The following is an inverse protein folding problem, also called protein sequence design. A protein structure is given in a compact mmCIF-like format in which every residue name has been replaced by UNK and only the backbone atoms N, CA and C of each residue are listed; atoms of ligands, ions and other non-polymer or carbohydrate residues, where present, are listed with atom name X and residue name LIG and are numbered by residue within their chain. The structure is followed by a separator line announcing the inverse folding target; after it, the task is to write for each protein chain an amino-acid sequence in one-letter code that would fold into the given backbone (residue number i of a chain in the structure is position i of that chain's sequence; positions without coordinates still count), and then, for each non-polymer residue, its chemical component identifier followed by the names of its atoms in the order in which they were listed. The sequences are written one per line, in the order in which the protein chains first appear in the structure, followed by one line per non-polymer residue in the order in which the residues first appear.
data_IF_269224380007
#
_entry.id   IF_269224380007
#
_cell.length_a   1.000
_cell.length_b   1.000
_cell.length_c   1.000
_cell.angle_alpha   90.00
_cell.angle_beta   90.00
_cell.angle_gamma   90.00
#
_symmetry.space_group_name_H-M   'P 1'
#
loop_
_entity.id
_entity.type
_entity.pdbx_description
1 polymer ?
#
# COMPACT_ATOMS: atom_id res chain seq x y z
N UNK A 1 24.60 47.24 -70.35
CA UNK A 1 24.03 47.94 -69.47
C UNK A 1 23.02 47.24 -68.46
N UNK A 2 24.17 47.70 -67.62
CA UNK A 2 24.93 48.60 -66.80
C UNK A 2 23.95 49.53 -65.96
N UNK A 3 24.02 49.41 -64.74
CA UNK A 3 24.37 49.75 -63.92
C UNK A 3 23.76 51.53 -64.21
N UNK A 4 22.79 52.53 -63.40
CA UNK A 4 22.53 53.11 -62.89
C UNK A 4 21.17 54.05 -62.64
N UNK A 5 20.82 54.35 -61.13
CA UNK A 5 19.68 54.59 -60.72
C UNK A 5 18.65 53.58 -60.04
N UNK A 6 18.93 52.93 -58.70
CA UNK A 6 18.28 53.93 -58.06
C UNK A 6 19.15 53.53 -56.49
N UNK A 7 19.78 54.07 -56.28
CA UNK A 7 20.60 54.27 -54.58
C UNK A 7 20.30 55.53 -54.30
N UNK A 8 19.92 55.64 -52.91
CA UNK A 8 19.74 56.86 -52.57
C UNK A 8 18.13 57.41 -52.36
N UNK A 9 16.98 56.59 -51.67
CA UNK A 9 16.22 57.50 -50.74
C UNK A 9 15.08 56.68 -50.02
N UNK A 10 15.40 55.54 -49.05
CA UNK A 10 14.39 55.23 -48.08
C UNK A 10 15.20 54.90 -47.17
N UNK A 11 16.41 55.37 -46.27
CA UNK A 11 16.72 54.76 -45.28
C UNK A 11 15.92 54.94 -44.27
N UNK A 12 15.54 54.11 -43.23
CA UNK A 12 14.99 54.35 -42.13
C UNK A 12 13.28 54.37 -41.83
N UNK A 13 12.57 53.30 -42.03
CA UNK A 13 11.09 53.32 -41.61
C UNK A 13 11.02 51.74 -41.23
N UNK A 14 11.66 50.43 -41.07
CA UNK A 14 11.70 49.02 -40.53
C UNK A 14 12.31 48.69 -39.43
N UNK A 15 11.21 48.16 -38.53
CA UNK A 15 12.21 47.18 -37.00
C UNK A 15 12.79 48.33 -36.30
N UNK A 16 11.58 48.89 -35.81
CA UNK A 16 11.75 48.98 -34.35
C UNK A 16 10.38 48.68 -33.38
N UNK A 17 9.59 47.10 -34.05
CA UNK A 17 9.63 47.12 -32.30
C UNK A 17 10.91 46.79 -31.49
N UNK A 18 10.60 46.96 -30.09
CA UNK A 18 11.53 46.91 -28.95
C UNK A 18 12.04 45.35 -29.46
N UNK A 19 13.70 44.97 -29.54
CA UNK A 19 13.63 43.43 -29.18
C UNK A 19 13.33 43.44 -27.60
N UNK A 20 12.70 44.05 -27.34
CA UNK A 20 12.38 43.71 -25.29
C UNK A 20 11.25 43.19 -25.81
N UNK A 21 10.07 43.55 -26.33
CA UNK A 21 9.08 42.56 -26.90
C UNK A 21 8.82 41.55 -27.11
N UNK A 22 9.71 40.80 -27.80
CA UNK A 22 9.83 39.86 -28.59
C UNK A 22 10.67 38.41 -27.03
N UNK A 23 11.63 39.15 -26.66
CA UNK A 23 12.09 38.30 -24.93
C UNK A 23 11.50 38.04 -24.08
N UNK A 24 10.42 39.24 -23.95
CA UNK A 24 9.39 39.14 -23.17
C UNK A 24 8.43 38.02 -22.93
N UNK A 25 7.66 38.18 -24.25
CA UNK A 25 7.30 37.02 -24.33
C UNK A 25 7.81 35.71 -24.44
N UNK A 26 8.72 35.56 -24.86
CA UNK A 26 10.03 34.44 -24.74
C UNK A 26 10.16 33.74 -23.35
N UNK A 27 9.85 34.86 -22.62
CA UNK A 27 10.20 34.84 -20.98
C UNK A 27 8.46 34.37 -20.41
N UNK A 28 7.71 35.17 -20.59
CA UNK A 28 6.28 34.86 -20.09
C UNK A 28 5.56 33.46 -20.68
N UNK A 29 6.13 33.41 -22.06
CA UNK A 29 5.30 31.51 -22.29
C UNK A 29 6.31 30.72 -21.62
N UNK A 30 8.20 30.49 -21.58
CA UNK A 30 8.78 29.39 -20.74
C UNK A 30 8.63 29.81 -19.25
N UNK A 31 8.00 30.99 -18.38
CA UNK A 31 7.67 30.90 -17.33
C UNK A 31 6.11 29.86 -17.19
N UNK A 32 5.46 30.22 -17.99
CA UNK A 32 4.17 28.90 -17.99
C UNK A 32 4.41 27.34 -18.56
N UNK A 33 5.48 27.45 -19.37
CA UNK A 33 5.73 26.09 -19.34
C UNK A 33 6.38 25.32 -18.48
N UNK A 34 7.25 26.45 -17.45
CA UNK A 34 7.55 24.93 -16.47
C UNK A 34 6.93 25.90 -15.47
N UNK A 35 5.58 26.10 -15.24
CA UNK A 35 4.99 25.90 -14.50
C UNK A 35 3.76 24.19 -14.85
N UNK A 36 3.39 24.27 -15.90
CA UNK A 36 2.71 23.28 -16.50
C UNK A 36 3.92 21.44 -16.46
N UNK A 37 5.29 21.96 -16.49
CA UNK A 37 6.29 20.65 -16.06
C UNK A 37 6.05 20.87 -14.55
N UNK A 38 5.96 21.30 -13.95
CA UNK A 38 6.21 21.51 -12.14
C UNK A 38 7.01 21.89 -11.73
N UNK A 39 8.37 22.71 -12.27
CA UNK A 39 9.36 23.61 -12.60
C UNK A 39 9.15 24.88 -11.77
N UNK A 40 8.69 24.93 -10.77
CA UNK A 40 8.33 26.27 -10.00
C UNK A 40 9.59 27.43 -9.48
N UNK A 41 10.63 26.73 -9.59
CA UNK A 41 11.88 27.86 -9.50
C UNK A 41 11.98 28.01 -10.49
N UNK A 42 12.18 27.43 -11.81
CA UNK A 42 12.39 28.00 -13.43
C UNK A 42 11.53 29.33 -13.54
N UNK A 43 10.24 28.40 -13.07
CA UNK A 43 9.29 30.33 -13.30
C UNK A 43 9.29 30.96 -12.63
N UNK A 44 9.47 31.11 -11.65
CA UNK A 44 9.91 31.97 -10.43
C UNK A 44 10.81 33.12 -10.90
N UNK A 45 12.37 32.48 -11.44
CA UNK A 45 13.45 33.09 -12.23
C UNK A 45 12.77 33.89 -13.56
N UNK A 46 12.26 32.88 -14.69
CA UNK A 46 11.43 33.51 -15.50
C UNK A 46 10.98 34.27 -15.13
N UNK A 47 9.65 35.12 -14.96
CA UNK A 47 8.82 35.64 -14.20
C UNK A 47 9.19 36.73 -13.44
N UNK A 48 10.58 37.24 -12.67
CA UNK A 48 10.94 38.10 -12.54
C UNK A 48 12.14 38.61 -13.48
N UNK A 49 12.22 38.37 -14.33
CA UNK A 49 12.94 38.61 -15.98
C UNK A 49 11.82 39.61 -16.47
N UNK A 50 10.34 38.94 -16.76
CA UNK A 50 9.54 39.63 -16.88
C UNK A 50 8.77 41.28 -16.39
N UNK A 51 8.71 40.83 -15.45
CA UNK A 51 8.05 41.79 -13.72
C UNK A 51 9.25 43.01 -14.15
N UNK A 52 10.34 42.62 -14.12
CA UNK A 52 11.57 43.88 -14.67
C UNK A 52 11.53 44.96 -15.54
N UNK A 53 10.71 44.08 -16.29
CA UNK A 53 10.63 44.50 -17.66
C UNK A 53 9.93 46.43 -17.35
N UNK A 54 9.73 47.05 -18.22
CA UNK A 54 8.89 48.81 -18.14
C UNK A 54 7.71 48.22 -18.96
N UNK A 55 7.11 47.48 -19.28
CA UNK A 55 5.93 46.96 -19.89
C UNK A 55 5.47 46.63 -19.06
N UNK A 56 3.98 46.93 -18.72
CA UNK A 56 2.65 46.52 -17.85
C UNK A 56 2.29 45.21 -17.82
N UNK A 57 2.50 43.78 -17.74
CA UNK A 57 1.69 42.53 -17.81
C UNK A 57 0.99 42.00 -17.04
N UNK A 58 -0.14 42.47 -17.06
CA UNK A 58 -1.32 41.94 -15.97
C UNK A 58 -1.08 40.29 -15.51
N UNK A 59 -0.85 39.61 -16.98
CA UNK A 59 -0.85 37.82 -16.62
C UNK A 59 0.02 37.54 -16.33
N UNK A 60 1.54 38.05 -16.36
CA UNK A 60 2.82 37.97 -15.58
C UNK A 60 2.28 38.32 -13.87
N UNK A 61 1.41 39.50 -13.44
CA UNK A 61 1.73 39.71 -11.92
C UNK A 61 0.57 38.62 -11.37
N UNK A 62 -0.40 38.22 -12.21
CA UNK A 62 -1.02 37.28 -11.75
C UNK A 62 -0.44 36.03 -11.34
N UNK A 63 0.28 35.38 -12.49
CA UNK A 63 1.17 34.47 -12.27
C UNK A 63 2.25 33.95 -11.32
N UNK A 64 2.75 35.32 -11.21
CA UNK A 64 3.23 35.50 -10.11
C UNK A 64 2.82 35.69 -8.58
N UNK A 65 1.88 36.04 -8.00
CA UNK A 65 0.78 36.17 -7.12
C UNK A 65 0.60 34.77 -6.69
N UNK A 66 0.32 33.92 -8.18
CA UNK A 66 -0.32 32.57 -7.61
C UNK A 66 1.08 31.51 -7.30
N UNK A 67 2.23 31.72 -7.73
CA UNK A 67 3.49 30.76 -7.41
C UNK A 67 3.58 31.30 -5.98
N UNK A 68 3.89 33.23 -5.41
CA UNK A 68 4.01 33.24 -4.26
C UNK A 68 3.22 32.62 -3.33
N UNK A 69 1.53 32.91 -3.73
CA UNK A 69 1.17 31.84 -2.37
C UNK A 69 1.04 30.39 -2.45
N UNK A 70 1.12 29.98 -3.42
CA UNK A 70 1.90 28.56 -3.53
C UNK A 70 3.01 27.89 -3.04
N UNK A 71 4.04 28.78 -2.69
CA UNK A 71 5.40 28.47 -2.17
C UNK A 71 4.83 29.18 -0.80
N UNK A 72 4.03 29.64 -0.38
CA UNK A 72 3.64 30.28 1.13
C UNK A 72 3.15 28.95 1.69
N UNK A 73 2.05 28.10 0.87
CA UNK A 73 1.39 27.06 1.29
C UNK A 73 2.45 26.27 1.31
N UNK A 74 3.27 25.40 0.51
CA UNK A 74 4.65 24.87 0.81
C UNK A 74 5.37 25.19 1.61
N UNK A 75 5.58 26.20 2.33
CA UNK A 75 6.33 26.88 3.36
C UNK A 75 5.49 26.31 4.65
N UNK A 76 4.52 27.00 4.62
CA UNK A 76 3.86 26.61 5.93
C UNK A 76 3.48 24.82 6.25
N UNK A 77 3.21 24.25 5.16
CA UNK A 77 3.39 22.60 5.23
C UNK A 77 4.35 22.30 5.86
N UNK A 78 5.43 22.79 5.22
CA UNK A 78 7.24 22.50 5.61
C UNK A 78 7.44 22.75 7.13
N UNK A 79 6.77 23.84 7.43
CA UNK A 79 6.89 24.09 8.79
C UNK A 79 6.10 23.38 9.67
N UNK A 80 5.05 23.25 9.24
CA UNK A 80 3.90 22.07 10.38
C UNK A 80 4.30 20.36 10.57
N UNK A 81 5.14 20.58 9.09
CA UNK A 81 5.42 18.81 9.31
C UNK A 81 6.37 18.68 10.23
N UNK A 82 7.49 19.72 10.23
CA UNK A 82 8.83 19.76 11.18
C UNK A 82 7.82 20.01 12.83
N UNK A 83 6.93 20.97 13.29
CA UNK A 83 6.19 20.92 14.21
C UNK A 83 5.60 19.82 14.48
N UNK A 84 4.82 19.07 13.84
CA UNK A 84 4.75 17.87 13.18
C UNK A 84 5.44 16.36 14.26
N UNK A 85 6.69 16.45 13.91
CA UNK A 85 7.92 15.96 13.99
C UNK A 85 8.10 16.10 15.23
N UNK A 86 8.23 16.97 15.91
CA UNK A 86 8.99 17.28 17.11
C UNK A 86 8.46 17.10 17.99
N UNK A 87 6.78 17.28 17.92
CA UNK A 87 5.94 17.12 18.77
C UNK A 87 5.57 15.24 19.04
N UNK A 88 5.64 14.74 18.39
CA UNK A 88 5.61 13.35 17.89
C UNK A 88 6.44 12.73 18.71
N UNK A 89 7.97 13.56 18.86
CA UNK A 89 8.83 12.68 19.30
C UNK A 89 8.97 13.07 20.36
N UNK A 90 8.77 14.14 20.63
CA UNK A 90 8.25 14.83 22.77
C UNK A 90 7.51 13.63 23.17
N UNK A 91 6.33 13.61 22.64
CA UNK A 91 5.43 12.92 23.38
C UNK A 91 5.55 11.31 23.22
N UNK A 92 6.43 10.65 22.21
CA UNK A 92 6.83 9.42 22.12
C UNK A 92 7.92 9.37 23.59
N UNK A 93 8.56 10.22 23.76
CA UNK A 93 9.52 10.19 24.81
C UNK A 93 9.22 10.30 26.12
N UNK A 94 8.31 10.92 26.02
CA UNK A 94 7.22 11.45 27.41
C UNK A 94 6.59 9.94 28.01
N UNK A 95 5.82 9.81 26.93
CA UNK A 95 4.97 8.04 27.05
C UNK A 95 5.74 6.99 27.84
N UNK A 96 7.26 6.83 27.03
CA UNK A 96 8.51 5.96 26.90
C UNK A 96 9.19 6.12 28.29
N UNK A 97 8.88 7.55 29.10
CA UNK A 97 9.67 7.42 30.51
C UNK A 97 8.19 6.97 31.67
N UNK A 98 7.03 7.34 31.39
CA UNK A 98 5.87 7.09 31.92
C UNK A 98 5.61 5.49 31.84
N UNK A 99 6.49 5.12 31.45
CA UNK A 99 6.19 3.04 31.10
C UNK A 99 5.44 2.65 29.81
N UNK A 100 4.87 3.79 28.86
CA UNK A 100 3.53 3.08 28.53
C UNK A 100 4.00 3.53 27.20
N UNK A 101 4.88 2.01 26.64
CA UNK A 101 5.52 1.85 25.67
C UNK A 101 4.28 1.71 24.37
N UNK A 102 3.37 0.99 24.36
CA UNK A 102 2.58 1.05 23.19
C UNK A 102 1.70 2.15 22.48
N UNK A 103 1.66 3.27 23.65
CA UNK A 103 1.51 4.84 23.22
C UNK A 103 2.79 5.37 22.82
N UNK A 104 4.40 5.03 23.63
CA UNK A 104 5.18 5.70 22.83
C UNK A 104 5.35 5.42 21.04
N UNK A 105 4.77 3.91 21.35
CA UNK A 105 5.35 3.42 19.82
C UNK A 105 4.15 4.13 18.79
N UNK A 106 3.04 4.65 18.72
CA UNK A 106 2.03 5.19 18.77
C UNK A 106 2.54 6.46 17.70
N UNK A 107 3.02 7.11 18.66
CA UNK A 107 3.43 8.85 18.36
C UNK A 107 4.87 8.52 17.38
N UNK A 108 5.46 7.59 17.80
CA UNK A 108 6.99 7.28 17.07
C UNK A 108 6.84 6.95 16.17
N UNK A 109 5.39 6.27 15.83
CA UNK A 109 4.83 5.59 14.31
C UNK A 109 4.29 6.88 13.44
N UNK A 110 3.70 7.98 14.00
CA UNK A 110 3.33 8.48 13.34
C UNK A 110 4.81 9.85 13.32
N UNK A 111 5.85 9.69 13.61
CA UNK A 111 6.38 10.99 14.03
C UNK A 111 7.63 10.46 12.36
N UNK A 112 7.72 9.25 12.24
CA UNK A 112 8.29 8.48 10.87
C UNK A 112 7.21 9.21 9.98
N UNK A 113 6.18 9.60 9.82
CA UNK A 113 5.61 9.76 8.72
C UNK A 113 6.07 11.03 8.62
N UNK A 114 6.44 12.23 9.07
CA UNK A 114 6.86 13.53 9.08
C UNK A 114 8.14 14.17 8.93
N UNK A 115 9.40 12.51 8.92
CA UNK A 115 10.20 12.83 8.90
C UNK A 115 10.65 13.20 7.99
N UNK A 116 11.98 13.78 7.74
CA UNK A 116 12.62 14.35 6.61
C UNK A 116 13.29 13.19 5.99
N UNK A 117 13.65 12.14 6.72
CA UNK A 117 14.51 10.62 6.64
C UNK A 117 13.83 9.55 7.56
N UNK A 118 13.23 8.90 6.86
CA UNK A 118 12.04 7.56 7.61
C UNK A 118 13.50 6.38 8.41
N UNK A 119 14.77 6.75 7.80
CA UNK A 119 15.35 5.75 8.38
C UNK A 119 16.24 6.65 10.17
N UNK A 120 15.91 7.87 10.04
CA UNK A 120 16.69 8.87 11.08
C UNK A 120 16.22 8.60 12.75
N UNK A 121 14.92 8.37 12.61
CA UNK A 121 14.15 7.90 13.92
C UNK A 121 14.39 6.67 14.15
N UNK A 122 14.46 5.45 13.16
CA UNK A 122 14.98 4.43 13.90
C UNK A 122 16.15 4.06 13.96
N UNK A 123 17.07 4.91 14.02
CA UNK A 123 18.80 5.04 14.21
C UNK A 123 18.49 5.17 15.71
N UNK A 124 17.95 5.82 16.73
CA UNK A 124 18.05 6.41 18.11
C UNK A 124 17.52 5.53 18.88
N UNK A 125 18.92 5.70 19.93
CA UNK A 125 18.88 4.95 21.46
C UNK A 125 17.37 4.20 21.78
N UNK A 126 16.53 5.46 22.00
CA UNK A 126 15.19 5.34 22.67
C UNK A 126 14.27 4.49 21.80
N UNK A 127 14.64 4.51 20.18
CA UNK A 127 13.58 4.23 19.68
C UNK A 127 13.89 2.47 19.73
N UNK A 128 15.63 2.06 19.46
CA UNK A 128 15.64 1.17 19.60
C UNK A 128 15.17 0.35 20.52
N UNK A 129 15.05 0.93 21.58
CA UNK A 129 14.45 0.34 23.55
C UNK A 129 12.86 0.02 23.11
N UNK A 130 12.67 1.02 22.61
CA UNK A 130 10.79 0.56 22.46
C UNK A 130 10.76 -0.22 21.54
N UNK A 131 11.45 -0.55 20.40
CA UNK A 131 10.94 -1.48 19.33
C UNK A 131 11.14 -2.91 20.06
N UNK A 132 12.70 -2.97 21.16
CA UNK A 132 12.72 -4.21 21.51
C UNK A 132 11.49 -4.71 22.46
N UNK A 133 11.34 -3.75 23.54
CA UNK A 133 9.79 -3.56 24.76
C UNK A 133 8.41 -4.32 23.87
N UNK A 134 8.24 -3.51 22.40
CA UNK A 134 7.09 -4.02 21.91
C UNK A 134 7.07 -5.26 21.22
N UNK A 135 8.31 -5.61 20.40
CA UNK A 135 8.47 -6.78 19.93
C UNK A 135 8.23 -8.40 20.90
N UNK A 136 8.76 -7.89 22.19
CA UNK A 136 8.10 -8.76 23.61
C UNK A 136 7.25 -8.45 23.52
N UNK A 137 5.86 -7.93 23.71
CA UNK A 137 4.72 -7.69 23.89
C UNK A 137 4.10 -8.28 22.47
N UNK A 138 4.07 -8.01 21.07
CA UNK A 138 3.91 -8.62 20.17
C UNK A 138 3.81 -9.68 20.48
N UNK A 139 5.54 -10.91 20.95
CA UNK A 139 5.17 -11.98 21.01
C UNK A 139 4.27 -12.47 21.94
N UNK A 140 4.14 -11.91 23.30
CA UNK A 140 3.13 -12.18 24.39
C UNK A 140 1.98 -11.89 23.84
N UNK A 141 1.71 -11.48 23.09
CA UNK A 141 0.15 -11.30 22.24
C UNK A 141 -0.28 -12.33 21.45
N UNK A 142 1.38 -13.02 20.46
CA UNK A 142 0.78 -14.08 20.13
C UNK A 142 0.66 -15.40 20.51
N UNK A 143 1.57 -15.56 21.99
CA UNK A 143 1.22 -16.77 22.53
C UNK A 143 0.21 -16.68 23.35
N UNK A 144 -1.01 -15.33 23.59
CA UNK A 144 -2.37 -15.33 23.90
C UNK A 144 -3.20 -15.20 23.28
N UNK A 145 -2.75 -15.91 21.58
CA UNK A 145 -3.51 -15.84 20.59
C UNK A 145 -4.35 -14.30 19.75
N UNK A 146 -3.87 -13.62 20.72
CA UNK A 146 -4.41 -11.99 20.32
C UNK A 146 -3.38 -11.38 18.81
N UNK A 147 -4.16 -12.52 17.84
CA UNK A 147 -3.40 -12.18 16.63
C UNK A 147 -3.57 -10.65 15.53
N UNK A 148 -4.70 -10.18 16.37
CA UNK A 148 -5.00 -8.97 15.96
C UNK A 148 -3.86 -7.78 16.43
N UNK A 149 -4.11 -7.63 17.89
CA UNK A 149 -3.13 -6.89 18.67
C UNK A 149 -1.87 -7.24 18.36
N UNK A 150 -1.08 -8.38 17.84
CA UNK A 150 0.53 -8.68 17.73
C UNK A 150 0.47 -7.65 15.83
N UNK A 151 -0.27 -7.63 15.56
CA UNK A 151 -0.47 -7.32 13.80
C UNK A 151 -0.53 -5.87 14.16
N UNK A 152 -1.28 -5.24 15.09
CA UNK A 152 -1.32 -3.79 15.37
C UNK A 152 0.17 -3.29 15.39
N UNK A 153 0.69 -4.35 16.12
CA UNK A 153 2.28 -3.86 17.48
C UNK A 153 2.90 -4.15 15.70
N UNK A 154 3.35 -4.98 14.91
CA UNK A 154 3.91 -5.28 13.87
C UNK A 154 3.83 -4.14 12.45
N UNK A 155 2.67 -3.90 12.49
CA UNK A 155 2.32 -3.01 11.55
C UNK A 155 2.66 -1.41 11.83
N UNK A 156 2.61 -0.98 13.23
CA UNK A 156 3.50 0.12 13.96
C UNK A 156 5.07 0.14 13.89
N UNK A 157 5.71 -1.31 13.87
CA UNK A 157 6.86 -1.24 14.31
C UNK A 157 7.51 -1.47 12.91
N UNK A 158 7.04 -1.53 11.90
CA UNK A 158 7.15 -1.67 10.12
C UNK A 158 7.18 -0.35 9.62
N UNK A 159 6.75 0.70 10.55
CA UNK A 159 6.62 2.09 9.82
C UNK A 159 7.57 2.54 10.29
N UNK A 160 8.44 1.67 11.60
CA UNK A 160 9.82 2.69 12.19
C UNK A 160 11.27 1.77 11.64
N UNK A 161 10.75 0.79 11.23
CA UNK A 161 11.42 -0.18 10.40
C UNK A 161 10.94 -0.86 9.10
N UNK A 162 10.83 0.24 7.94
CA UNK A 162 10.68 -0.52 7.22
C UNK A 162 11.04 -1.21 6.25
N UNK A 163 12.52 -1.55 6.30
CA UNK A 163 13.13 -2.66 5.57
C UNK A 163 13.61 -4.13 6.02
N UNK A 164 13.18 -3.71 7.52
CA UNK A 164 13.41 -5.15 8.34
C UNK A 164 12.64 -6.56 7.88
N UNK A 165 13.41 -7.48 7.26
CA UNK A 165 12.57 -8.48 7.01
C UNK A 165 12.31 -9.46 7.70
N UNK A 166 12.74 -9.47 8.99
CA UNK A 166 12.26 -10.83 10.46
C UNK A 166 10.90 -9.86 10.61
N UNK A 167 10.81 -8.61 10.69
CA UNK A 167 9.81 -8.22 11.13
C UNK A 167 8.17 -8.00 9.96
N UNK A 168 8.78 -8.35 8.77
CA UNK A 168 8.10 -8.22 7.69
C UNK A 168 7.24 -9.73 7.55
N UNK A 169 8.03 -10.72 8.02
CA UNK A 169 7.64 -12.42 7.72
C UNK A 169 6.64 -12.02 9.14
N UNK A 170 7.28 -11.66 10.41
CA UNK A 170 6.31 -11.41 11.61
C UNK A 170 4.71 -11.06 11.03
N UNK A 171 4.91 -9.98 10.98
CA UNK A 171 3.72 -9.39 10.51
C UNK A 171 2.75 -10.14 8.93
N UNK A 172 3.25 -10.79 8.56
CA UNK A 172 2.31 -11.40 7.44
C UNK A 172 1.80 -12.99 8.55
N UNK A 173 2.83 -13.24 9.10
CA UNK A 173 2.58 -14.48 9.21
C UNK A 173 1.49 -14.18 10.69
N UNK A 174 1.42 -12.97 11.28
CA UNK A 174 0.07 -12.48 12.23
C UNK A 174 -1.01 -12.08 11.94
N UNK A 175 -0.79 -11.54 10.16
CA UNK A 175 -1.93 -10.95 9.50
C UNK A 175 -2.59 -12.52 8.69
N UNK A 176 -2.24 -13.11 8.67
CA UNK A 176 -2.58 -14.96 8.11
C UNK A 176 -3.55 -15.47 9.34
N UNK A 177 -3.00 -14.87 10.77
CA UNK A 177 -3.87 -15.80 11.98
C UNK A 177 -4.73 -14.68 12.04
N UNK A 178 -4.70 -13.75 12.18
CA UNK A 178 -5.64 -12.56 12.85
C UNK A 178 -6.83 -12.61 11.52
N UNK A 179 -7.13 -12.86 10.01
CA UNK A 179 -7.56 -12.92 9.14
C UNK A 179 -8.62 -14.54 9.14
N UNK A 180 -8.31 -15.12 9.40
CA UNK A 180 -8.88 -17.14 9.84
C UNK A 180 -9.83 -16.52 11.02
N UNK A 181 -9.67 -15.51 11.83
CA UNK A 181 -11.11 -15.37 12.72
C UNK A 181 -11.68 -14.05 12.26
N UNK A 182 -11.60 -13.28 11.41
CA UNK A 182 -12.42 -12.35 10.95
C UNK A 182 -12.97 -13.09 9.33
N UNK A 183 -12.66 -14.35 8.59
CA UNK A 183 -13.50 -14.35 7.61
C UNK A 183 -14.01 -15.61 8.42
N UNK A 184 -13.71 -16.80 8.85
CA UNK A 184 -14.45 -18.00 9.61
C UNK A 184 -15.18 -17.60 11.18
N UNK A 185 -15.75 -16.28 11.03
CA UNK A 185 -16.54 -15.98 12.55
C UNK A 185 -17.59 -17.13 12.71
N UNK A 186 -18.16 -18.04 12.15
CA UNK A 186 -18.74 -19.10 12.58
C UNK A 186 -19.16 -19.97 11.28
N UNK A 187 -19.63 -20.87 12.01
CA UNK A 187 -20.18 -22.05 11.04
C UNK A 187 -20.62 -21.91 9.53
N UNK A 188 -21.30 -21.18 9.56
CA UNK A 188 -22.61 -20.18 8.61
C UNK A 188 -21.71 -19.60 7.77
N UNK A 189 -20.67 -18.85 8.19
CA UNK A 189 -19.62 -18.43 7.02
C UNK A 189 -18.99 -18.92 7.08
N UNK A 190 -18.22 -20.13 7.04
CA UNK A 190 -17.43 -21.10 6.71
C UNK A 190 -18.15 -21.45 5.75
N UNK A 191 -19.44 -22.41 5.75
CA UNK A 191 -20.21 -23.26 4.56
C UNK A 191 -20.49 -22.02 3.85
N UNK A 192 -20.62 -21.02 4.15
CA UNK A 192 -20.85 -19.67 2.74
C UNK A 192 -20.25 -19.93 1.47
N UNK A 193 -19.16 -19.13 2.64
CA UNK A 193 -17.52 -18.86 1.66
C UNK A 193 -16.84 -20.05 0.66
N UNK A 194 -16.87 -21.10 1.29
CA UNK A 194 -16.51 -22.65 0.86
C UNK A 194 -17.50 -23.39 -0.53
N UNK A 195 -18.86 -22.31 0.02
CA UNK A 195 -20.06 -23.11 -1.24
C UNK A 195 -19.39 -22.47 -2.85
N UNK A 196 -19.98 -24.05 -3.22
CA UNK A 196 -19.45 -24.40 -4.72
C UNK A 196 -18.15 -24.12 -5.17
N UNK A 197 -17.26 -24.51 -4.16
CA UNK A 197 -16.00 -24.30 -4.68
C UNK A 197 -15.20 -26.31 -4.55
N UNK A 198 -14.58 -26.58 -5.45
CA UNK A 198 -14.04 -27.93 -5.67
C UNK A 198 -12.53 -27.24 -5.89
N UNK A 199 -11.83 -28.96 -5.71
CA UNK A 199 -10.39 -28.55 -6.55
C UNK A 199 -10.39 -28.74 -7.77
N UNK A 200 -11.14 -28.28 -8.65
CA UNK A 200 -10.98 -27.89 -10.22
C UNK A 200 -10.79 -26.59 -9.73
N UNK A 201 -10.74 -25.81 -9.08
CA UNK A 201 -10.52 -24.56 -9.06
C UNK A 201 -8.91 -24.29 -9.03
N UNK A 202 -8.41 -24.82 -7.96
CA UNK A 202 -7.01 -24.79 -7.73
C UNK A 202 -6.67 -25.53 -8.92
N UNK A 203 -7.03 -26.26 -9.39
CA UNK A 203 -6.19 -26.69 -10.98
C UNK A 203 -6.36 -25.87 -11.78
N UNK A 204 -7.20 -25.08 -11.86
CA UNK A 204 -7.58 -23.84 -13.06
C UNK A 204 -6.68 -22.89 -12.91
N UNK A 205 -6.36 -22.34 -11.37
CA UNK A 205 -5.68 -21.38 -10.88
C UNK A 205 -4.31 -21.58 -11.50
N UNK A 206 -3.86 -22.71 -10.82
CA UNK A 206 -2.19 -22.75 -11.24
C UNK A 206 -2.03 -22.98 -12.55
N UNK A 207 -3.20 -23.56 -13.60
CA UNK A 207 -3.00 -23.70 -14.91
C UNK A 207 -2.84 -21.87 -15.69
N UNK A 208 -3.65 -21.32 -14.84
CA UNK A 208 -3.76 -19.87 -15.50
C UNK A 208 -2.45 -19.42 -14.96
N UNK A 209 -1.90 -19.02 -13.58
CA UNK A 209 -0.64 -19.24 -13.61
C UNK A 209 0.61 -19.35 -14.09
N UNK A 210 0.41 -20.55 -15.00
CA UNK A 210 1.79 -21.10 -15.40
C UNK A 210 1.88 -20.49 -16.56
N UNK A 211 0.62 -19.89 -17.63
CA UNK A 211 0.40 -19.97 -19.11
C UNK A 211 0.05 -18.43 -19.35
N UNK A 212 -0.04 -17.70 -17.85
CA UNK A 212 -0.40 -16.30 -17.98
C UNK A 212 0.04 -14.98 -17.11
N UNK A 213 0.81 -16.10 -16.44
CA UNK A 213 1.57 -15.17 -15.54
C UNK A 213 2.70 -14.28 -16.21
N UNK A 214 2.86 -12.85 -15.83
CA UNK A 214 3.99 -12.02 -16.76
C UNK A 214 5.44 -12.27 -16.74
N UNK A 215 5.54 -13.15 -15.60
CA UNK A 215 6.80 -13.98 -15.60
C UNK A 215 6.92 -15.20 -15.36
N UNK A 216 8.10 -16.03 -15.19
CA UNK A 216 8.28 -17.56 -14.71
C UNK A 216 7.82 -17.38 -13.22
N UNK A 217 6.69 -18.12 -12.74
CA UNK A 217 6.34 -18.28 -11.66
C UNK A 217 7.10 -18.91 -10.45
N UNK A 218 7.23 -18.39 -9.45
CA UNK A 218 7.84 -19.55 -8.70
C UNK A 218 7.10 -20.22 -7.80
N UNK A 219 6.99 -21.30 -8.13
CA UNK A 219 6.21 -22.68 -7.45
C UNK A 219 6.78 -23.13 -6.19
N UNK A 220 7.83 -23.22 -5.91
CA UNK A 220 8.48 -23.39 -4.64
C UNK A 220 7.81 -22.33 -3.46
N UNK A 221 7.89 -20.73 -4.11
CA UNK A 221 7.15 -19.86 -3.15
C UNK A 221 5.15 -20.19 -2.68
N UNK A 222 5.05 -20.38 -4.30
CA UNK A 222 3.40 -20.28 -4.43
C UNK A 222 3.18 -22.03 -3.14
N UNK A 223 3.74 -23.01 -3.38
CA UNK A 223 4.02 -24.12 -2.22
C UNK A 223 3.61 -23.73 -0.79
N UNK A 224 5.40 -23.15 -0.44
CA UNK A 224 4.91 -22.59 1.09
C UNK A 224 4.46 -21.73 1.66
N UNK A 225 3.75 -21.23 0.65
CA UNK A 225 2.58 -19.87 1.23
C UNK A 225 1.43 -20.80 1.29
N UNK A 226 1.00 -21.57 0.24
CA UNK A 226 -0.09 -22.53 0.36
C UNK A 226 -0.85 -23.37 1.78
N UNK A 227 1.18 -24.30 1.52
CA UNK A 227 1.43 -24.62 3.08
C UNK A 227 1.21 -23.98 4.12
N UNK A 228 1.63 -22.86 4.50
CA UNK A 228 1.75 -22.16 5.44
C UNK A 228 0.29 -21.55 5.74
N UNK A 229 -0.49 -21.36 4.87
CA UNK A 229 -1.83 -21.35 4.80
C UNK A 229 -2.85 -21.86 5.59
N UNK A 230 -2.40 -23.37 5.04
CA UNK A 230 -3.40 -24.64 5.59
C UNK A 230 -2.71 -25.11 7.18
N UNK A 231 -1.37 -24.74 7.61
CA UNK A 231 -0.97 -24.68 8.95
C UNK A 231 -1.70 -23.64 9.52
N UNK A 232 -1.71 -22.38 9.14
CA UNK A 232 -2.70 -21.55 9.97
C UNK A 232 -4.29 -21.90 10.13
N UNK A 233 -4.88 -22.39 9.28
CA UNK A 233 -6.25 -23.06 9.62
C UNK A 233 -6.09 -24.01 10.47
N UNK A 234 -5.25 -25.19 10.16
CA UNK A 234 -5.04 -25.98 11.29
C UNK A 234 -4.46 -25.70 12.67
N UNK A 235 -3.69 -24.77 13.15
CA UNK A 235 -3.18 -24.06 14.17
C UNK A 235 -5.06 -23.41 14.43
N UNK A 236 -6.00 -22.98 13.74
CA UNK A 236 -6.53 -21.84 14.38
C UNK A 236 -7.46 -21.42 15.32
N UNK A 237 -6.93 -22.18 16.62
CA UNK A 237 -8.27 -22.12 17.75
C UNK A 237 -10.08 -21.85 17.20
N UNK A 238 -10.07 -20.59 16.45
CA UNK A 238 -11.18 -19.87 16.52
C UNK A 238 -12.52 -21.11 15.61
N UNK A 239 -11.30 -22.16 14.52
CA UNK A 239 -11.75 -22.76 13.66
C UNK A 239 -12.26 -24.39 14.71
N UNK A 240 -11.37 -24.82 16.01
CA UNK A 240 -11.67 -25.54 16.46
C UNK A 240 -13.27 -25.69 17.26
N UNK A 241 -13.55 -24.37 17.23
CA UNK A 241 -14.79 -24.36 18.11
C UNK A 241 -16.20 -24.70 17.03
N UNK A 242 -16.28 -25.41 15.81
CA UNK A 242 -17.01 -25.87 15.10
C UNK A 242 -16.93 -26.89 14.07
N UNK A 243 -15.41 -27.23 14.23
CA UNK A 243 -14.65 -28.14 13.07
C UNK A 243 -13.64 -29.42 14.11
N UNK A 244 -14.66 -30.62 14.47
CA UNK A 244 -14.27 -31.23 15.37
C UNK A 244 -13.30 -31.69 15.28
N UNK A 245 -13.05 -32.43 14.20
CA UNK A 245 -11.49 -33.02 14.11
C UNK A 245 -9.86 -32.17 13.93
N UNK A 246 -10.55 -30.86 13.94
CA UNK A 246 -9.58 -29.63 14.61
C UNK A 246 -9.19 -29.25 16.01
N UNK A 247 -10.49 -29.93 16.53
CA UNK A 247 -11.01 -29.86 18.19
C UNK A 247 -9.75 -30.79 18.90
N UNK A 248 -9.60 -32.10 18.48
CA UNK A 248 -8.69 -33.37 18.59
C UNK A 248 -7.66 -32.80 18.44
N UNK A 249 -6.96 -33.01 19.19
CA UNK A 249 -5.70 -32.47 19.64
C UNK A 249 -4.61 -33.51 18.92
N UNK A 250 -4.83 -34.77 18.89
CA UNK A 250 -4.03 -35.72 18.27
C UNK A 250 -4.14 -35.93 17.14
N UNK A 251 -5.43 -35.87 16.21
CA UNK A 251 -5.64 -35.61 15.05
C UNK A 251 -4.71 -34.09 14.13
N UNK A 252 -5.30 -33.07 15.10
CA UNK A 252 -4.30 -32.24 14.54
C UNK A 252 -2.82 -31.83 14.44
N UNK A 253 -1.95 -32.70 15.42
CA UNK A 253 -0.54 -32.58 15.95
C UNK A 253 -0.06 -33.23 15.04
N UNK A 254 -0.60 -35.08 14.47
CA UNK A 254 -0.60 -35.46 13.46
C UNK A 254 -0.78 -34.90 11.92
N UNK A 255 -1.93 -34.10 11.23
CA UNK A 255 -1.92 -33.13 10.50
C UNK A 255 -1.10 -32.01 10.40
N UNK A 256 -1.10 -31.58 11.19
CA UNK A 256 0.30 -30.54 11.29
C UNK A 256 1.61 -30.94 11.20
N UNK A 257 2.22 -32.31 11.91
CA UNK A 257 3.24 -33.11 11.42
C UNK A 257 3.54 -32.90 10.36
N UNK A 258 2.56 -33.65 9.29
CA UNK A 258 2.52 -33.82 8.06
C UNK A 258 2.76 -32.83 6.99
N UNK A 259 1.74 -31.18 7.32
CA UNK A 259 2.65 -30.25 6.74
C UNK A 259 3.80 -29.74 6.34
N UNK A 260 4.13 -29.78 8.41
CA UNK A 260 5.67 -29.23 8.38
C UNK A 260 6.79 -30.15 7.61
N UNK A 261 6.30 -31.57 7.52
CA UNK A 261 7.07 -32.87 6.97
C UNK A 261 7.41 -32.01 5.11
N UNK A 262 5.72 -31.98 4.92
CA UNK A 262 5.96 -31.66 3.18
C UNK A 262 6.72 -30.37 3.16
N UNK A 263 6.29 -29.20 3.80
CA UNK A 263 7.22 -27.99 3.61
C UNK A 263 8.30 -27.95 3.95
N UNK A 264 8.63 -28.66 4.71
CA UNK A 264 10.10 -28.85 4.57
C UNK A 264 10.50 -30.07 3.46
N UNK A 265 10.25 -30.35 2.86
CA UNK A 265 10.17 -31.50 1.41
C UNK A 265 10.30 -30.22 0.42
N UNK A 266 9.31 -29.53 0.39
CA UNK A 266 9.56 -28.17 -0.72
C UNK A 266 10.32 -26.81 -0.25
N UNK A 267 10.87 -27.14 0.59
CA UNK A 267 12.37 -25.85 0.87
C UNK A 267 13.79 -26.68 0.30
N UNK A 268 13.89 -27.72 0.47
CA UNK A 268 14.83 -28.90 0.19
C UNK A 268 14.65 -29.52 -1.05
N UNK A 269 13.87 -28.86 -1.72
CA UNK A 269 13.67 -29.44 -3.58
C UNK A 269 14.88 -28.22 -4.70
N UNK A 270 15.51 -29.08 -5.10
CA UNK A 270 16.15 -28.59 -6.37
C UNK A 270 15.45 -27.57 -7.12
N UNK A 271 14.21 -28.74 -7.86
CA UNK A 271 13.69 -27.68 -8.99
C UNK A 271 11.79 -27.80 -8.18
N UNK A 272 11.10 -27.12 -8.81
CA UNK A 272 9.86 -27.38 -8.41
C UNK A 272 9.03 -27.04 -9.66
N UNK A 273 8.17 -26.83 -9.85
CA UNK A 273 7.56 -27.07 -11.41
C UNK A 273 5.83 -27.36 -10.39
N UNK A 274 5.03 -26.48 -11.56
CA UNK A 274 3.30 -26.47 -11.41
C UNK A 274 2.72 -27.77 -11.25
N UNK A 275 3.49 -29.30 -11.37
CA UNK A 275 3.14 -30.19 -10.72
C UNK A 275 3.41 -31.47 -9.95
N UNK A 276 4.60 -30.27 -9.38
CA UNK A 276 4.82 -30.95 -7.85
C UNK A 276 4.26 -30.75 -7.12
N UNK A 277 3.34 -28.83 -7.40
CA UNK A 277 3.00 -28.30 -6.71
C UNK A 277 1.50 -29.00 -6.75
N UNK A 278 0.76 -29.38 -7.67
CA UNK A 278 -0.47 -30.05 -7.79
C UNK A 278 -0.32 -31.06 -7.08
N UNK A 279 0.87 -32.12 -6.80
CA UNK A 279 1.14 -33.12 -6.65
C UNK A 279 1.25 -32.86 -5.15
N UNK A 280 1.77 -32.03 -4.09
CA UNK A 280 1.51 -31.32 -3.28
C UNK A 280 0.24 -31.31 -3.00
N UNK A 281 -0.56 -30.66 -3.31
CA UNK A 281 -2.01 -30.24 -2.74
C UNK A 281 -2.89 -31.52 -2.49
N UNK A 282 -2.97 -32.72 -2.94
CA UNK A 282 -3.20 -33.93 -3.42
C UNK A 282 -2.82 -34.70 -2.04
N UNK A 283 -1.26 -34.66 -1.60
CA UNK A 283 -0.60 -35.38 -0.22
C UNK A 283 -1.11 -34.43 0.53
N UNK A 284 -1.62 -33.07 0.81
CA UNK A 284 -1.93 -32.55 1.67
C UNK A 284 -3.72 -32.77 2.05
N UNK A 285 -4.67 -32.81 0.70
CA UNK A 285 -5.89 -33.44 0.64
C UNK A 285 -5.93 -34.92 1.66
N UNK A 286 -4.75 -35.97 1.02
CA UNK A 286 -4.72 -37.10 1.78
C UNK A 286 -4.24 -37.14 3.45
N UNK A 287 -2.83 -35.90 3.68
CA UNK A 287 -2.95 -35.78 4.83
C UNK A 287 -4.47 -35.76 5.77
N UNK A 288 -5.05 -34.93 5.01
CA UNK A 288 -6.30 -34.14 6.17
C UNK A 288 -7.32 -35.82 6.25
N UNK A 289 -7.83 -36.10 4.89
CA UNK A 289 -8.35 -37.37 5.22
C UNK A 289 -8.17 -37.86 6.14
N UNK A 290 -7.42 -38.37 6.50
CA UNK A 290 -6.03 -39.77 7.16
C UNK A 290 -6.22 -38.79 9.00
N UNK A 291 -6.53 -37.32 9.16
CA UNK A 291 -6.43 -36.89 9.80
C UNK A 291 -7.69 -35.70 10.77
N UNK A 292 -7.70 -34.88 10.69
CA UNK A 292 -8.33 -33.62 10.83
C UNK A 292 -9.64 -33.60 10.16
N UNK A 293 -9.70 -34.11 8.91
CA UNK A 293 -10.97 -34.17 8.16
C UNK A 293 -12.04 -32.83 7.92
N UNK A 294 -11.24 -31.89 7.79
CA UNK A 294 -11.49 -30.67 7.48
C UNK A 294 -12.19 -30.49 5.92
N UNK A 295 -13.45 -29.62 5.44
CA UNK A 295 -14.05 -29.88 4.26
C UNK A 295 -12.94 -29.22 3.37
N UNK A 296 -12.77 -30.25 2.60
CA UNK A 296 -12.03 -29.99 1.21
C UNK A 296 -11.96 -28.63 0.62
N UNK A 297 -13.07 -28.10 0.35
CA UNK A 297 -13.22 -27.01 -0.17
C UNK A 297 -12.56 -25.88 0.47
N UNK A 298 -12.45 -25.68 2.50
CA UNK A 298 -11.81 -25.26 3.22
C UNK A 298 -10.35 -24.73 2.57
N UNK A 299 -9.75 -26.52 2.23
CA UNK A 299 -8.31 -26.68 1.91
C UNK A 299 -8.32 -25.61 0.79
N UNK A 300 -8.96 -26.47 -0.04
CA UNK A 300 -8.91 -25.53 -1.62
C UNK A 300 -8.86 -23.79 -1.73
N UNK A 301 -10.12 -23.28 -1.37
CA UNK A 301 -9.69 -21.70 -0.31
C UNK A 301 -8.41 -21.28 0.07
N UNK A 302 -7.84 -21.86 1.11
CA UNK A 302 -6.72 -21.55 2.34
C UNK A 302 -5.41 -21.43 1.41
N UNK A 303 -5.48 -23.19 0.88
CA UNK A 303 -3.95 -23.22 0.02
C UNK A 303 -3.81 -22.01 -0.74
N UNK A 304 -5.05 -22.21 -2.12
CA UNK A 304 -4.99 -21.10 -3.06
C UNK A 304 -4.60 -19.59 -2.80
N UNK A 305 -5.52 -19.11 -1.83
CA UNK A 305 -5.20 -17.87 -1.47
C UNK A 305 -3.88 -17.79 -0.98
N UNK A 306 -3.16 -18.56 -0.18
CA UNK A 306 -1.49 -18.99 0.65
C UNK A 306 -0.87 -18.64 -0.63
N UNK A 307 -0.82 -19.87 -1.65
CA UNK A 307 -0.02 -19.26 -2.56
C UNK A 307 0.15 -17.95 -3.51
N UNK A 308 -1.22 -18.00 -4.16
CA UNK A 308 -0.96 -16.59 -4.53
C UNK A 308 -0.41 -15.39 -3.97
N UNK A 309 -1.01 -14.91 -2.79
CA UNK A 309 -0.04 -14.28 -1.49
C UNK A 309 1.04 -14.30 -2.23
N UNK A 310 1.68 -15.85 -1.64
CA UNK A 310 2.83 -15.92 -1.70
C UNK A 310 3.91 -15.34 -3.14
N UNK A 311 2.95 -15.32 -3.94
CA UNK A 311 4.13 -14.64 -5.42
C UNK A 311 4.15 -13.30 -5.03
N UNK A 312 2.71 -12.47 -5.05
CA UNK A 312 2.82 -11.31 -5.04
C UNK A 312 1.21 -10.65 -4.57
N UNK A 313 0.99 -9.51 -4.73
CA UNK A 313 0.16 -8.57 -3.68
C UNK A 313 -1.05 -7.96 -4.65
N UNK A 314 -0.84 -8.71 -5.89
CA UNK A 314 -1.50 -8.17 -6.96
C UNK A 314 -2.63 -9.03 -7.57
N UNK A 315 -1.59 -10.70 -7.24
CA UNK A 315 -2.47 -11.80 -7.95
C UNK A 315 -3.50 -12.38 -6.60
N UNK A 316 -4.92 -12.52 -7.58
CA UNK A 316 -5.54 -13.19 -6.30
C UNK A 316 -7.06 -14.07 -6.96
N UNK A 317 -7.58 -14.84 -6.56
CA UNK A 317 -8.82 -15.43 -7.00
C UNK A 317 -9.88 -14.92 -6.48
N UNK A 318 -11.05 -14.56 -7.16
CA UNK A 318 -12.00 -14.57 -6.92
C UNK A 318 -13.14 -15.58 -6.72
N UNK A 319 -13.48 -15.96 -5.52
CA UNK A 319 -14.16 -17.02 -5.36
C UNK A 319 -15.81 -16.99 -5.78
N UNK A 320 -16.31 -18.30 -5.35
CA UNK A 320 -17.70 -18.15 -5.80
C UNK A 320 -18.69 -17.61 -5.09
N UNK A 321 -18.64 -17.66 -3.73
CA UNK A 321 -19.03 -16.59 -2.73
C UNK A 321 -18.69 -15.01 -2.76
N UNK A 322 -17.65 -14.31 -3.60
CA UNK A 322 -17.33 -13.18 -4.13
C UNK A 322 -17.56 -12.40 -5.16
N UNK A 323 -18.02 -13.48 -5.85
CA UNK A 323 -18.48 -13.13 -7.46
C UNK A 323 -19.84 -11.76 -7.62
N UNK A 324 -20.81 -12.16 -6.75
CA UNK A 324 -21.68 -11.22 -6.69
C UNK A 324 -20.70 -9.45 -6.04
N UNK A 325 -20.28 -9.74 -5.53
CA UNK A 325 -19.60 -8.49 -4.71
C UNK A 325 -18.49 -7.69 -5.79
N UNK A 326 -17.96 -8.44 -6.60
CA UNK A 326 -16.89 -8.15 -7.61
C UNK A 326 -17.50 -7.76 -8.40
N UNK A 327 -18.76 -8.05 -9.09
CA UNK A 327 -19.64 -7.61 -9.98
C UNK A 327 -20.13 -6.01 -9.74
N UNK A 328 -20.71 -5.82 -8.72
CA UNK A 328 -21.02 -4.78 -7.88
C UNK A 328 -20.14 -3.56 -8.53
N UNK A 329 -18.87 -4.21 -8.00
CA UNK A 329 -17.73 -3.05 -8.02
C UNK A 329 -17.19 -3.06 -9.56
N UNK A 330 -17.63 -3.92 -10.30
CA UNK A 330 -16.86 -3.36 -11.12
C UNK A 330 -18.25 -2.89 -12.30
N UNK A 331 -19.12 -3.06 -12.28
CA UNK A 331 -20.43 -2.43 -12.51
C UNK A 331 -20.60 -1.11 -12.22
N UNK A 332 -19.85 -0.36 -11.74
CA UNK A 332 -20.08 0.95 -11.02
C UNK A 332 -20.74 1.36 -10.23
N UNK A 333 -21.53 0.19 -9.96
CA UNK A 333 -22.41 0.50 -9.02
C UNK A 333 -22.19 0.75 -6.95
N UNK A 334 -20.98 1.70 -6.87
CA UNK A 334 -21.07 2.46 -5.80
C UNK A 334 -21.73 3.69 -5.37
N UNK A 335 -22.51 3.23 -4.38
CA UNK A 335 -22.98 4.59 -3.62
C UNK A 335 -22.37 5.52 -2.97
N UNK A 336 -22.15 6.67 -3.04
CA UNK A 336 -20.93 7.63 -2.37
C UNK A 336 -21.14 8.92 -2.86
N UNK A 337 -20.08 9.47 -2.65
CA UNK A 337 -19.69 11.15 -2.87
C UNK A 337 -19.21 11.30 -4.21
N UNK A 338 -18.42 10.28 -4.82
CA UNK A 338 -17.59 10.19 -6.04
C UNK A 338 -16.18 10.23 -5.74
N UNK A 339 -15.62 9.48 -4.50
CA UNK A 339 -14.10 10.40 -4.31
C UNK A 339 -13.33 9.12 -4.55
N UNK A 340 -12.34 8.78 -5.45
CA UNK A 340 -10.77 7.87 -5.30
C UNK A 340 -10.20 8.25 -3.73
N UNK A 341 -10.21 7.22 -3.03
CA UNK A 341 -9.54 7.23 -1.94
C UNK A 341 -8.52 6.43 -1.75
N UNK A 342 -6.91 6.97 -1.18
CA UNK A 342 -6.37 5.92 -0.80
C UNK A 342 -5.59 6.45 0.20
N UNK A 343 -4.70 5.02 0.35
CA UNK A 343 -3.71 5.20 2.12
C UNK A 343 -2.73 6.26 1.67
N UNK A 344 -2.25 7.23 1.93
CA UNK A 344 -1.25 7.95 2.33
C UNK A 344 0.03 7.20 3.26
N UNK A 345 0.99 6.56 2.45
CA UNK A 345 1.30 5.51 2.75
C UNK A 345 2.42 5.83 4.09
N UNK A 346 2.61 6.86 4.45
CA UNK A 346 3.78 7.33 5.43
C UNK A 346 2.65 7.57 6.51
N UNK A 347 1.90 8.16 6.51
CA UNK A 347 0.99 8.64 7.80
C UNK A 347 0.10 7.04 8.04
N UNK A 348 -0.92 6.40 6.92
CA UNK A 348 -1.59 5.72 7.17
C UNK A 348 -3.20 6.20 7.30
N UNK A 349 -3.24 7.66 7.08
CA UNK A 349 -4.33 8.43 7.12
C UNK A 349 -5.33 7.95 5.45
N UNK A 350 -6.53 8.33 5.28
CA UNK A 350 -7.16 8.45 4.31
C UNK A 350 -7.04 10.06 3.50
N UNK A 351 -6.28 9.51 2.61
CA UNK A 351 -6.52 10.59 1.80
C UNK A 351 -7.19 10.67 0.04
N UNK A 352 -7.50 12.03 -0.34
CA UNK A 352 -8.19 11.77 -1.80
C UNK A 352 -6.96 11.68 -2.87
N UNK A 353 -7.57 10.63 -3.51
CA UNK A 353 -6.71 10.54 -5.07
C UNK A 353 -6.88 11.14 -5.90
N UNK A 354 -8.13 11.25 -5.93
CA UNK A 354 -9.26 12.24 -6.98
C UNK A 354 -10.32 11.83 -6.92
N UNK A 355 -11.24 13.18 -6.45
CA UNK A 355 -12.73 13.24 -7.06
C UNK A 355 -12.66 13.02 -8.54
N UNK A 356 -13.54 12.07 -8.70
CA UNK A 356 -14.74 11.42 -9.86
C UNK A 356 -15.07 12.87 -11.09
N UNK A 357 -15.01 12.98 -11.77
CA UNK A 357 -15.84 13.85 -12.43
C UNK A 357 -17.54 13.99 -12.71
N UNK A 358 -18.03 14.98 -12.73
CA UNK A 358 -19.26 15.19 -12.14
C UNK A 358 -19.82 14.56 -11.09
N UNK A 359 -19.01 15.00 -10.05
CA UNK A 359 -19.17 13.88 -8.57
C UNK A 359 -19.78 15.38 -7.45
N UNK A 360 -20.43 14.85 -6.39
CA UNK A 360 -20.75 15.73 -5.56
C UNK A 360 -19.59 16.45 -4.68
N UNK A 361 -18.40 15.12 -4.66
CA UNK A 361 -17.57 15.85 -4.51
C UNK A 361 -16.29 17.27 -4.78
N UNK A 362 -16.20 16.78 -6.67
CA UNK A 362 -15.57 17.65 -7.12
C UNK A 362 -16.46 19.10 -6.96
N UNK A 363 -17.97 19.08 -6.58
CA UNK A 363 -19.02 20.11 -6.96
C UNK A 363 -18.56 20.59 -5.32
N UNK A 364 -18.38 19.97 -4.30
CA UNK A 364 -17.86 20.43 -3.11
C UNK A 364 -16.50 21.01 -2.71
N UNK A 365 -15.56 21.09 -3.97
CA UNK A 365 -14.60 21.36 -4.00
C UNK A 365 -13.07 20.71 -3.17
N UNK A 366 -13.50 19.03 -3.12
CA UNK A 366 -12.64 18.16 -2.30
C UNK A 366 -11.36 18.06 -3.50
N UNK A 367 -9.95 18.16 -3.58
CA UNK A 367 -8.99 18.08 -4.17
C UNK A 367 -8.17 17.30 -4.01
N UNK A 368 -7.32 16.86 -5.07
CA UNK A 368 -6.32 15.89 -4.89
C UNK A 368 -5.67 15.90 -3.13
N UNK A 369 -4.59 15.08 -2.99
CA UNK A 369 -4.18 15.00 -1.82
C UNK A 369 -5.29 15.73 -0.21
N UNK A 370 -6.16 15.90 -0.53
CA UNK A 370 -6.65 16.53 0.89
C UNK A 370 -6.42 15.08 1.61
N UNK A 371 -6.54 15.52 3.04
CA UNK A 371 -6.51 14.39 4.05
C UNK A 371 -7.89 14.31 4.47
N UNK A 372 -8.43 13.05 4.67
CA UNK A 372 -10.13 12.66 5.16
C UNK A 372 -9.67 12.99 6.87
N UNK A 373 -10.17 13.92 7.30
CA UNK A 373 -9.98 13.79 9.28
C UNK A 373 -10.94 13.14 9.99
N UNK A 374 -12.18 12.94 9.66
CA UNK A 374 -13.41 12.45 9.91
C UNK A 374 -14.43 12.05 9.17
N UNK A 375 -15.36 11.38 9.17
CA UNK A 375 -16.70 11.16 8.82
C UNK A 375 -18.11 10.65 9.81
N UNK A 376 -18.80 12.09 9.85
CA UNK A 376 -19.79 12.12 10.80
C UNK A 376 -19.28 12.57 11.75
N UNK A 377 -18.02 12.95 12.48
CA UNK A 377 -17.12 12.91 13.69
C UNK A 377 -16.80 12.16 14.28
#
# INVERSE_FOLDING_TARGET
MLMRYVRRMALAAGLLLPAAVWAAEGNLSAAYAAILRGDYEASRAALAEVLRSEEDQPAARRADEWLRAYHEVIANRKALKAASFEWNVSEAQKALAAGEPLLALGFAAQAVAYAADEKELGRQPWVRELAETVRAEAARREQANEWGNALGLYLALGRLYPDDTELKELREAAARQARVKVVYRNEKELKQRIRDVDDSLLRATVRMVERMYYREPDFRKMATGGLDAVLTVAGSQKLRSYLDGLANTALREHFTGKLRELRQGVTDAKSYDYQDLLRLFREVLAANKGSVEVPEALLVVEFTDGMLGALDDYTSVIWPADVKEFDKQMMGGFEGIGIKLGLDERTGRLKVVSPLENSPALEAGIQPDDLIVAVNG
#
